data_IF_221386719417
#
_entry.id   IF_221386719417
#
_cell.length_a   1.000
_cell.length_b   1.000
_cell.length_c   1.000
_cell.angle_alpha   90.00
_cell.angle_beta   90.00
_cell.angle_gamma   90.00
#
_symmetry.space_group_name_H-M   'P 1'
#
loop_
_entity.id
_entity.type
_entity.pdbx_description
1 polymer ?
#
# COMPACT_ATOMS: atom_id res chain seq x y z
N UNK A 1 -19.48 4.73 3.29
CA UNK A 1 -18.27 4.14 3.30
C UNK A 1 -18.26 3.12 1.96
N UNK A 2 -19.04 2.08 2.27
CA UNK A 2 -19.06 1.37 1.36
C UNK A 2 -19.02 1.45 -0.22
N UNK A 3 -19.25 2.13 -0.42
CA UNK A 3 -19.45 2.71 -2.32
C UNK A 3 -18.35 3.46 -2.16
N UNK A 4 -17.68 3.45 -1.50
CA UNK A 4 -16.19 3.93 -2.00
C UNK A 4 -15.11 3.15 -1.66
N UNK A 5 -15.40 1.97 -0.96
CA UNK A 5 -14.59 0.81 -1.31
C UNK A 5 -14.74 0.15 -2.57
N UNK A 6 -16.33 -0.28 -2.57
CA UNK A 6 -16.67 -0.67 -3.89
C UNK A 6 -15.90 0.23 -5.07
N UNK A 7 -15.87 1.44 -5.12
CA UNK A 7 -15.46 2.35 -6.28
C UNK A 7 -13.93 2.16 -6.49
N UNK A 8 -13.00 1.85 -5.11
CA UNK A 8 -11.68 2.10 -4.98
C UNK A 8 -11.31 0.88 -5.38
N UNK A 9 -12.16 -0.20 -5.41
CA UNK A 9 -11.79 -2.10 -5.87
C UNK A 9 -11.27 -1.47 -7.41
N UNK A 10 -12.89 -0.99 -7.81
CA UNK A 10 -13.15 -1.01 -9.25
C UNK A 10 -11.81 -0.55 -10.20
N UNK A 11 -11.40 0.80 -9.57
CA UNK A 11 -10.75 1.35 -9.81
C UNK A 11 -9.14 1.02 -9.75
N UNK A 12 -9.18 0.05 -8.69
CA UNK A 12 -7.22 -0.23 -8.92
C UNK A 12 -7.50 -1.67 -9.44
N UNK A 13 -8.47 -2.52 -9.84
CA UNK A 13 -8.68 -3.73 -10.66
C UNK A 13 -8.28 -2.83 -12.32
N UNK A 14 -9.05 -1.85 -12.29
CA UNK A 14 -9.20 -1.39 -13.77
C UNK A 14 -7.57 -0.86 -14.00
N UNK A 15 -6.78 -0.26 -13.13
CA UNK A 15 -5.78 0.02 -12.79
C UNK A 15 -4.60 -0.41 -13.23
N UNK A 16 -5.08 -2.34 -12.33
CA UNK A 16 -3.99 -3.23 -12.62
C UNK A 16 -3.90 -3.86 -14.64
N UNK A 17 -5.30 -4.13 -14.49
CA UNK A 17 -5.75 -4.17 -15.90
C UNK A 17 -4.87 -3.72 -16.80
N UNK A 18 -4.68 -2.20 -17.07
CA UNK A 18 -4.47 -1.58 -17.53
C UNK A 18 -2.87 -1.44 -17.69
N UNK A 19 -2.47 -1.61 -16.69
CA UNK A 19 -0.80 -1.54 -16.43
C UNK A 19 -0.26 -2.94 -16.38
N UNK A 20 -1.17 -4.26 -16.74
CA UNK A 20 -0.53 -5.40 -17.02
C UNK A 20 -0.57 -5.29 -18.57
N UNK A 21 -1.87 -4.78 -19.00
CA UNK A 21 -1.64 -4.81 -20.71
C UNK A 21 -0.13 -4.17 -21.39
N UNK A 22 -0.17 -2.73 -20.58
CA UNK A 22 0.99 -2.62 -20.98
C UNK A 22 2.29 -3.23 -21.16
N UNK A 23 2.66 -3.39 -19.85
CA UNK A 23 3.95 -4.59 -19.54
C UNK A 23 3.62 -5.60 -20.63
N UNK A 24 2.33 -5.94 -21.09
CA UNK A 24 2.52 -7.27 -22.12
C UNK A 24 2.75 -6.64 -23.54
N UNK A 25 2.42 -5.60 -23.98
CA UNK A 25 2.88 -4.57 -24.58
C UNK A 25 4.32 -4.11 -24.94
N UNK A 26 4.85 -4.25 -24.34
CA UNK A 26 6.36 -4.01 -24.01
C UNK A 26 7.10 -5.51 -24.35
N UNK A 27 6.41 -6.09 -23.48
CA UNK A 27 7.32 -7.53 -23.24
C UNK A 27 6.83 -8.44 -25.14
N UNK A 28 6.05 -8.17 -25.53
CA UNK A 28 5.63 -8.44 -27.04
C UNK A 28 6.57 -7.64 -28.04
N UNK A 29 6.33 -6.42 -27.89
CA UNK A 29 7.42 -5.76 -28.75
C UNK A 29 9.11 -5.49 -28.36
N UNK A 30 9.14 -5.94 -27.31
CA UNK A 30 11.00 -6.42 -26.98
C UNK A 30 10.75 -7.86 -27.46
N UNK A 31 10.47 -8.77 -27.33
CA UNK A 31 10.70 -10.09 -27.99
C UNK A 31 10.05 -9.95 -29.89
N UNK A 32 9.52 -9.34 -30.13
CA UNK A 32 9.61 -8.84 -31.59
C UNK A 32 11.08 -8.60 -32.03
N UNK A 33 11.37 -7.34 -31.66
CA UNK A 33 12.95 -6.46 -31.75
C UNK A 33 14.22 -6.97 -31.47
N UNK A 34 13.80 -7.91 -30.20
CA UNK A 34 15.90 -8.57 -29.75
C UNK A 34 15.60 -9.86 -29.91
N UNK A 35 14.78 -10.52 -30.44
CA UNK A 35 14.92 -11.85 -30.57
C UNK A 35 15.47 -13.04 -29.16
N UNK A 36 15.13 -12.44 -28.15
CA UNK A 36 15.25 -13.54 -26.82
C UNK A 36 14.41 -13.95 -26.89
N UNK A 37 14.69 -15.53 -26.87
CA UNK A 37 13.83 -16.69 -27.87
C UNK A 37 12.92 -17.11 -26.41
N UNK A 38 11.89 -17.78 -25.99
CA UNK A 38 11.00 -17.97 -25.20
C UNK A 38 11.14 -17.71 -23.80
N UNK A 39 12.55 -18.70 -23.35
CA UNK A 39 13.06 -18.53 -21.79
C UNK A 39 13.30 -17.14 -21.28
N UNK A 40 13.98 -16.21 -21.94
CA UNK A 40 13.39 -14.73 -21.40
C UNK A 40 12.58 -13.82 -20.95
N UNK A 41 10.77 -14.02 -21.60
CA UNK A 41 9.69 -13.96 -21.38
C UNK A 41 9.05 -14.62 -20.27
N UNK A 42 9.59 -16.01 -20.21
CA UNK A 42 8.75 -16.92 -19.29
C UNK A 42 9.81 -16.38 -17.99
N UNK A 43 11.16 -15.91 -17.48
CA UNK A 43 11.77 -15.48 -16.45
C UNK A 43 11.10 -14.19 -16.24
N UNK A 44 11.22 -13.29 -17.28
CA UNK A 44 10.44 -12.30 -16.64
C UNK A 44 8.89 -12.16 -16.25
N UNK A 45 8.49 -13.20 -16.78
CA UNK A 45 6.89 -13.69 -16.52
C UNK A 45 6.76 -14.19 -15.42
N UNK A 46 7.30 -14.81 -14.50
CA UNK A 46 7.73 -15.19 -13.20
C UNK A 46 7.96 -14.16 -12.27
N UNK A 47 9.33 -13.30 -12.54
CA UNK A 47 9.68 -12.30 -11.87
C UNK A 47 8.32 -11.17 -11.65
N UNK A 48 7.62 -11.03 -12.90
CA UNK A 48 6.56 -9.76 -12.58
C UNK A 48 5.34 -10.39 -11.83
N UNK A 49 5.16 -11.62 -11.95
CA UNK A 49 4.23 -12.17 -11.11
C UNK A 49 5.10 -12.31 -9.30
N UNK A 50 5.49 -12.99 -9.01
CA UNK A 50 6.26 -12.81 -7.77
C UNK A 50 6.95 -11.29 -7.44
N UNK A 51 7.24 -10.39 -8.10
CA UNK A 51 7.11 -8.80 -7.39
C UNK A 51 5.21 -8.27 -7.52
N UNK A 52 4.54 -8.46 -8.30
CA UNK A 52 3.33 -8.08 -7.89
C UNK A 52 2.59 -8.73 -6.86
N UNK A 53 2.30 -9.93 -6.59
CA UNK A 53 2.37 -10.41 -5.28
C UNK A 53 2.95 -10.23 -3.94
N UNK A 54 4.56 -9.60 -3.95
CA UNK A 54 5.24 -8.96 -2.86
C UNK A 54 4.45 -7.61 -2.62
N UNK A 55 4.34 -7.25 -3.87
CA UNK A 55 3.77 -5.52 -3.67
C UNK A 55 2.37 -5.89 -3.15
N UNK A 56 1.36 -6.75 -3.47
CA UNK A 56 0.25 -6.63 -3.57
C UNK A 56 0.19 -7.28 -1.50
N UNK A 57 0.91 -7.90 -1.05
CA UNK A 57 0.88 -8.03 0.09
C UNK A 57 2.06 -7.61 1.05
N UNK A 58 2.72 -6.77 0.91
CA UNK A 58 3.84 -6.44 1.90
C UNK A 58 3.94 -4.84 1.71
N UNK A 59 3.35 -4.36 -0.01
CA UNK A 59 3.57 -3.16 -0.23
C UNK A 59 3.54 -2.04 1.24
N UNK A 60 2.27 -2.23 1.92
CA UNK A 60 2.25 -1.43 2.77
C UNK A 60 3.58 -1.97 3.85
N UNK A 61 4.20 -2.86 4.33
CA UNK A 61 5.27 -2.70 4.89
C UNK A 61 6.37 -2.24 4.71
N UNK A 62 6.32 -2.15 3.18
CA UNK A 62 7.75 -1.51 2.40
C UNK A 62 7.67 -0.21 2.59
N UNK A 63 6.21 0.09 2.81
CA UNK A 63 6.27 1.68 2.61
C UNK A 63 6.38 2.37 3.94
N UNK A 64 6.00 1.83 5.31
CA UNK A 64 6.30 1.77 6.45
C UNK A 64 7.51 2.03 6.75
N UNK A 65 8.28 0.80 6.22
CA UNK A 65 9.69 0.71 6.89
C UNK A 65 10.62 1.92 6.02
N UNK A 66 10.22 2.14 4.93
CA UNK A 66 11.24 2.92 4.00
C UNK A 66 10.85 4.67 4.67
N UNK A 67 9.39 4.58 5.02
CA UNK A 67 9.22 5.90 6.46
C UNK A 67 9.93 5.96 7.48
N UNK A 68 11.29 5.15 7.88
CA UNK A 68 11.08 4.70 9.00
C UNK A 68 9.95 4.57 10.45
N UNK A 69 8.52 4.04 9.63
CA UNK A 69 7.55 4.14 10.90
C UNK A 69 7.80 2.91 11.67
N UNK A 70 7.20 3.44 13.21
CA UNK A 70 7.34 2.63 14.09
C UNK A 70 6.20 2.19 15.09
N UNK A 71 5.65 1.19 14.99
CA UNK A 71 4.49 0.83 15.50
C UNK A 71 4.24 1.40 16.78
N UNK A 72 3.10 1.77 16.84
CA UNK A 72 2.69 2.79 18.66
C UNK A 72 1.71 1.90 19.10
N UNK A 73 1.75 1.30 20.44
CA UNK A 73 0.22 1.05 21.08
C UNK A 73 -0.26 2.25 22.12
N UNK A 74 -1.43 1.59 22.52
CA UNK A 74 -2.07 2.45 23.75
C UNK A 74 -1.69 3.41 24.27
N UNK A 75 -0.32 2.45 25.35
CA UNK A 75 0.74 3.16 25.98
C UNK A 75 1.61 4.34 25.55
N UNK A 76 2.05 4.14 24.40
CA UNK A 76 2.97 5.12 23.44
C UNK A 76 2.63 6.21 23.21
N UNK A 77 1.11 6.64 22.83
CA UNK A 77 0.89 7.82 22.80
C UNK A 77 -1.15 7.47 22.49
N UNK A 78 -1.63 7.63 23.71
CA UNK A 78 -3.25 7.50 24.23
C UNK A 78 -3.79 8.35 23.48
N UNK A 79 -3.32 9.51 22.97
CA UNK A 79 -4.07 10.42 22.72
C UNK A 79 -4.10 9.69 21.23
N UNK A 80 -2.91 9.93 19.80
CA UNK A 80 -2.99 9.52 18.80
C UNK A 80 -4.07 8.12 18.50
N UNK A 81 -3.91 7.40 19.24
CA UNK A 81 -4.31 6.32 19.62
C UNK A 81 -6.18 6.18 19.57
N UNK A 82 -6.77 6.97 20.85
CA UNK A 82 -7.80 7.10 20.80
C UNK A 82 -8.07 7.94 19.74
N UNK A 83 -7.44 8.96 18.70
CA UNK A 83 -8.32 9.84 18.08
C UNK A 83 -8.89 8.55 16.57
N UNK A 84 -7.20 7.63 16.30
CA UNK A 84 -7.76 6.65 15.68
C UNK A 84 -9.02 5.67 15.71
N UNK A 85 -9.02 5.52 16.95
CA UNK A 85 -10.13 4.64 17.22
C UNK A 85 -11.51 5.28 17.41
N UNK A 86 -11.46 6.44 18.20
CA UNK A 86 -12.94 7.05 17.49
C UNK A 86 -13.16 7.25 15.68
N UNK A 87 -12.08 7.94 15.03
CA UNK A 87 -12.50 7.76 13.83
C UNK A 87 -12.93 6.25 12.86
N UNK A 88 -12.13 5.36 13.60
CA UNK A 88 -12.35 3.91 13.14
C UNK A 88 -13.99 3.04 13.54
N UNK A 89 -14.35 3.58 14.70
CA UNK A 89 -15.42 2.98 15.59
C UNK A 89 -16.29 4.20 14.93
N UNK A 90 -16.51 5.49 14.56
CA UNK A 90 -17.37 6.04 13.53
C UNK A 90 -17.58 5.30 12.24
N UNK A 91 -16.04 5.34 11.17
CA UNK A 91 -16.44 4.39 10.15
C UNK A 91 -17.20 3.40 10.32
N UNK A 92 -16.91 2.22 10.70
CA UNK A 92 -17.07 1.55 11.32
C UNK A 92 -16.28 0.23 10.98
N UNK A 93 -15.31 0.53 10.80
CA UNK A 93 -13.89 0.05 10.34
C UNK A 93 -13.04 -0.46 11.38
N UNK A 94 -12.51 -1.86 11.69
CA UNK A 94 -11.29 -2.24 12.50
C UNK A 94 -10.79 -1.42 12.40
N UNK A 95 -9.96 -1.37 13.96
CA UNK A 95 -9.10 -0.63 13.86
C UNK A 95 -7.82 -0.86 13.52
N UNK A 96 -7.49 0.01 12.76
CA UNK A 96 -5.43 0.47 11.75
C UNK A 96 -4.44 -0.28 12.91
N UNK A 97 -3.19 -0.58 12.40
CA UNK A 97 -2.49 -0.07 13.18
C UNK A 97 -1.66 1.18 13.01
N UNK A 98 -1.32 1.71 14.05
CA UNK A 98 -0.91 3.06 14.52
C UNK A 98 0.68 3.08 14.18
N UNK A 99 1.46 3.62 13.55
CA UNK A 99 2.61 4.13 13.76
C UNK A 99 2.90 5.38 13.77
N UNK A 100 4.30 5.77 14.40
CA UNK A 100 4.99 6.74 14.42
C UNK A 100 5.94 7.16 13.92
N UNK A 101 5.99 8.13 13.08
CA UNK A 101 7.52 8.43 11.92
C UNK A 101 8.29 9.55 13.01
N UNK A 102 9.22 9.32 12.92
CA UNK A 102 10.13 10.47 14.01
C UNK A 102 10.84 11.46 12.88
N UNK A 103 9.52 12.48 12.70
CA UNK A 103 10.05 13.73 11.90
C UNK A 103 9.37 14.84 12.11
N UNK A 104 9.48 16.35 12.10
CA UNK A 104 9.49 17.04 12.28
C UNK A 104 8.07 18.02 11.17
N UNK A 105 8.42 16.90 10.02
CA UNK A 105 6.86 17.54 9.21
C UNK A 105 5.19 17.69 9.19
N UNK A 106 5.00 18.03 8.53
CA UNK A 106 3.61 17.62 8.94
C UNK A 106 2.83 16.82 8.02
N UNK A 107 3.01 15.68 8.36
CA UNK A 107 2.60 14.76 7.43
C UNK A 107 1.55 13.68 8.23
N UNK A 108 1.07 12.89 7.38
CA UNK A 108 0.19 11.71 8.18
C UNK A 108 0.22 10.88 6.69
N UNK A 109 0.14 9.58 6.62
CA UNK A 109 -0.57 8.92 5.13
C UNK A 109 -1.35 7.42 5.90
N UNK A 110 -2.04 6.95 5.20
CA UNK A 110 -2.67 5.60 5.54
C UNK A 110 -2.64 5.00 4.29
N UNK A 111 -1.93 3.45 4.95
CA UNK A 111 -1.45 2.37 3.87
C UNK A 111 -2.18 1.04 4.15
N UNK A 112 -2.82 0.35 2.47
CA UNK A 112 -3.50 -0.78 3.68
C UNK A 112 -4.09 -1.48 2.18
N UNK A 113 -3.84 -3.21 1.79
CA UNK A 113 -5.01 -3.67 0.84
C UNK A 113 -6.47 -3.50 1.07
N UNK A 114 -6.76 -3.96 2.07
CA UNK A 114 -8.17 -3.94 3.09
C UNK A 114 -8.26 -3.18 4.18
N UNK A 115 -9.33 -3.03 4.70
CA UNK A 115 -9.69 -2.74 5.85
C UNK A 115 -9.09 -3.34 7.04
N UNK A 116 -9.14 -5.08 7.03
CA UNK A 116 -8.63 -5.31 7.91
C UNK A 116 -7.01 -5.35 8.10
N UNK A 117 -6.29 -4.92 7.25
CA UNK A 117 -4.85 -4.91 6.78
C UNK A 117 -4.59 -3.66 6.96
N UNK A 118 -5.02 -2.50 7.05
CA UNK A 118 -4.93 -0.98 7.12
C UNK A 118 -3.87 -0.58 8.40
N UNK A 119 -2.96 -0.01 8.00
CA UNK A 119 -1.89 0.92 8.71
C UNK A 119 -2.13 2.31 8.38
N UNK A 120 -1.66 2.90 9.59
CA UNK A 120 -1.99 5.06 10.01
C UNK A 120 -0.83 5.21 10.29
N UNK A 121 -0.19 5.66 9.62
CA UNK A 121 1.67 6.38 10.11
C UNK A 121 1.34 8.13 10.28
N UNK A 122 1.53 8.58 10.98
CA UNK A 122 1.66 10.08 11.75
C UNK A 122 2.99 10.19 11.93
N UNK A 123 3.53 11.67 11.87
CA UNK A 123 4.58 12.53 12.42
C UNK A 123 4.77 12.97 13.44
N UNK A 124 5.60 13.16 14.28
CA UNK A 124 6.44 13.49 15.45
C UNK A 124 5.52 15.00 15.37
N UNK A 125 6.05 15.71 14.26
CA UNK A 125 5.55 16.93 13.95
C UNK A 125 4.25 17.23 13.82
N UNK A 126 3.34 16.45 13.10
CA UNK A 126 2.11 16.69 12.98
C UNK A 126 0.94 16.34 14.04
N UNK A 127 1.77 15.63 15.14
CA UNK A 127 0.80 15.29 16.54
C UNK A 127 1.66 16.38 17.86
N UNK A 128 2.83 17.31 17.31
CA UNK A 128 3.00 18.22 18.12
C UNK A 128 2.28 19.82 17.93
N UNK A 129 1.65 20.16 16.45
CA UNK A 129 1.52 20.94 15.83
C UNK A 129 0.39 21.58 16.67
#
# INVERSE_FOLDING_TARGET
MYSQIESNKRKTTLLIIIFTMFIIAIGWFLNYYMDYGYGAVVFAMIVSVVMTLVSYYKGDSIALKSAGAVEINREADPYVYKMVENLAITSGIPMPKVYMINSPALNAFATGRDPQHASIAVTSGIVQA
#
